data_IF_220757315383
#
_entry.id   IF_220757315383
#
_cell.length_a   1.000
_cell.length_b   1.000
_cell.length_c   1.000
_cell.angle_alpha   90.00
_cell.angle_beta   90.00
_cell.angle_gamma   90.00
#
_symmetry.space_group_name_H-M   'P 1'
#
loop_
_entity.id
_entity.type
_entity.pdbx_description
1 polymer ?
#
# COMPACT_ATOMS: atom_id res chain seq x y z
N UNK A 1 2.71 -18.90 11.36
CA UNK A 1 3.60 -17.54 10.92
C UNK A 1 2.29 -16.18 10.90
N UNK A 2 2.71 -15.13 11.41
CA UNK A 2 1.26 -14.06 11.47
C UNK A 2 1.40 -13.72 9.75
N UNK A 3 0.31 -12.90 9.18
CA UNK A 3 0.67 -12.60 7.60
C UNK A 3 0.45 -10.87 7.99
N UNK A 4 0.82 -10.82 7.15
CA UNK A 4 0.51 -8.71 6.67
C UNK A 4 0.43 -8.83 5.46
N UNK A 5 0.23 -7.49 5.47
CA UNK A 5 -0.37 -6.34 3.76
C UNK A 5 0.42 -5.28 3.90
N UNK A 6 1.28 -4.76 3.37
CA UNK A 6 2.34 -3.55 3.01
C UNK A 6 0.87 -2.73 2.20
N UNK A 7 0.92 -1.59 2.04
CA UNK A 7 0.41 -0.52 1.42
C UNK A 7 1.77 0.42 1.14
N UNK A 8 1.63 0.89 -0.24
CA UNK A 8 2.68 2.15 -0.86
C UNK A 8 2.38 2.82 -1.75
N UNK A 9 2.51 3.73 -1.81
CA UNK A 9 2.62 4.60 -3.28
C UNK A 9 2.52 3.86 -4.64
N UNK A 10 2.38 5.02 -6.01
CA UNK A 10 2.86 4.17 -7.18
C UNK A 10 4.18 4.44 -7.26
N UNK A 11 4.70 5.17 -6.50
CA UNK A 11 6.49 4.94 -6.32
C UNK A 11 6.91 4.27 -6.19
N UNK A 12 6.81 3.79 -4.53
CA UNK A 12 7.57 2.85 -4.19
C UNK A 12 6.89 1.46 -4.46
N UNK A 13 5.74 1.27 -5.22
CA UNK A 13 4.78 0.19 -5.92
C UNK A 13 5.42 0.25 -7.51
N UNK A 14 6.32 0.62 -7.91
CA UNK A 14 7.03 0.62 -9.03
C UNK A 14 6.10 1.11 -10.23
N UNK A 15 5.26 1.77 -9.99
CA UNK A 15 4.29 1.71 -11.02
C UNK A 15 4.47 3.15 -12.07
N UNK A 16 5.43 4.45 -11.42
CA UNK A 16 5.91 5.93 -11.91
C UNK A 16 5.91 6.53 -10.89
N UNK A 17 6.57 8.07 -11.48
CA UNK A 17 6.58 8.81 -10.66
C UNK A 17 4.81 9.85 -10.38
N UNK A 18 5.33 11.10 -10.31
CA UNK A 18 4.13 12.07 -10.39
C UNK A 18 3.40 11.42 -11.29
N UNK A 19 3.51 11.49 -12.66
CA UNK A 19 2.80 11.18 -14.16
C UNK A 19 1.96 10.21 -13.66
N UNK A 20 2.20 9.26 -12.89
CA UNK A 20 1.33 7.88 -12.51
C UNK A 20 0.82 8.26 -10.67
N UNK A 21 0.63 9.72 -10.43
CA UNK A 21 0.31 9.47 -8.97
C UNK A 21 -1.62 9.61 -8.99
N UNK A 22 -2.54 9.68 -10.31
CA UNK A 22 -3.73 8.73 -10.62
C UNK A 22 -4.11 7.66 -10.58
N UNK A 23 -2.91 6.91 -10.31
CA UNK A 23 -3.15 5.24 -10.49
C UNK A 23 -4.00 4.41 -9.47
N UNK A 24 -4.94 4.02 -10.07
CA UNK A 24 -6.40 3.26 -8.92
C UNK A 24 -5.78 2.32 -8.26
N UNK A 25 -5.92 1.81 -7.34
CA UNK A 25 -5.87 1.08 -6.15
C UNK A 25 -5.65 -0.60 -7.09
N UNK A 26 -4.52 -1.16 -6.55
CA UNK A 26 -4.13 -2.56 -7.08
C UNK A 26 -3.66 -2.96 -6.05
N UNK A 27 -3.79 -4.25 -6.03
CA UNK A 27 -3.03 -5.31 -5.19
C UNK A 27 -2.21 -6.45 -5.80
N UNK A 28 -0.93 -6.90 -5.34
CA UNK A 28 -0.03 -7.82 -5.73
C UNK A 28 0.16 -8.51 -4.77
N UNK A 29 0.13 -9.61 -5.38
CA UNK A 29 0.61 -10.85 -4.19
C UNK A 29 2.49 -10.90 -4.10
N UNK A 30 2.83 -11.06 -2.92
CA UNK A 30 4.18 -10.95 -2.71
C UNK A 30 4.58 -9.70 -2.22
N UNK A 31 5.79 -9.71 -2.61
CA UNK A 31 7.04 -8.36 -1.72
C UNK A 31 6.72 -7.07 -3.01
N UNK A 32 6.26 -5.99 -2.65
CA UNK A 32 6.71 -4.83 -3.81
C UNK A 32 7.34 -3.79 -2.84
N UNK A 33 8.40 -2.95 -3.68
CA UNK A 33 9.68 -2.03 -2.93
C UNK A 33 9.58 -2.28 -1.63
N UNK A 34 10.06 -1.18 -0.41
CA UNK A 34 9.73 -1.17 0.45
C UNK A 34 9.73 -3.06 1.29
N UNK A 35 8.24 -3.54 0.71
CA UNK A 35 7.83 -4.93 1.59
C UNK A 35 9.34 -5.77 1.35
N UNK A 36 10.10 -5.96 0.52
CA UNK A 36 11.25 -6.78 0.56
C UNK A 36 12.04 -6.51 1.58
N UNK A 37 12.92 -4.82 2.07
CA UNK A 37 12.94 -4.81 3.40
C UNK A 37 12.35 -5.12 4.76
N UNK A 38 11.46 -4.90 4.39
CA UNK A 38 10.64 -4.90 6.08
C UNK A 38 10.66 -6.67 6.04
N UNK A 39 10.27 -7.26 4.90
CA UNK A 39 10.05 -8.92 5.19
C UNK A 39 11.13 -9.61 6.03
N UNK A 40 12.51 -8.81 5.91
CA UNK A 40 13.79 -9.14 6.50
C UNK A 40 13.91 -9.37 7.97
N UNK A 41 13.13 -8.34 8.50
CA UNK A 41 13.30 -7.54 10.04
C UNK A 41 11.61 -8.31 10.66
N UNK A 42 10.62 -8.44 10.12
CA UNK A 42 9.49 -9.35 10.60
C UNK A 42 9.73 -10.89 10.69
N UNK A 43 9.11 -11.09 12.29
CA UNK A 43 8.62 -12.06 12.57
C UNK A 43 7.01 -12.72 11.87
N UNK A 44 6.93 -12.31 10.06
CA UNK A 44 5.82 -12.34 10.25
C UNK A 44 6.25 -12.63 8.30
N UNK A 45 5.18 -13.26 7.33
CA UNK A 45 4.95 -13.00 6.25
C UNK A 45 4.31 -11.86 5.62
N UNK A 46 5.16 -11.65 4.67
CA UNK A 46 4.15 -9.89 4.08
C UNK A 46 3.32 -10.68 2.67
N UNK A 47 2.27 -11.29 3.23
CA UNK A 47 1.37 -11.78 1.73
C UNK A 47 1.30 -10.80 0.61
N UNK A 48 0.72 -10.08 0.46
CA UNK A 48 0.55 -8.75 -0.60
C UNK A 48 0.80 -7.85 -0.61
N UNK A 49 0.89 -7.11 -1.84
CA UNK A 49 1.15 -5.63 -1.37
C UNK A 49 0.24 -4.74 -2.21
N UNK A 50 -0.40 -3.48 -1.42
CA UNK A 50 -1.25 -2.61 -2.26
C UNK A 50 -0.87 -1.67 -2.73
N UNK A 51 -0.83 -1.22 -3.48
CA UNK A 51 -0.36 0.18 -4.22
C UNK A 51 -1.40 1.24 -4.56
N UNK A 52 -1.29 2.37 -4.49
CA UNK A 52 -2.16 3.15 -4.55
C UNK A 52 -1.70 4.72 -5.41
N UNK A 53 -2.16 5.46 -6.19
CA UNK A 53 -1.84 6.95 -6.18
C UNK A 53 -1.99 7.46 -5.51
N UNK A 54 -0.90 8.66 -5.14
CA UNK A 54 -1.17 9.76 -4.17
C UNK A 54 -2.00 10.57 -4.26
N UNK A 55 -2.25 10.84 -5.53
CA UNK A 55 -3.68 11.72 -6.53
C UNK A 55 -4.82 11.07 -6.13
N UNK A 56 -5.18 9.88 -6.76
CA UNK A 56 -5.86 9.16 -6.41
C UNK A 56 -6.83 9.11 -5.14
N UNK A 57 -6.08 8.19 -4.13
CA UNK A 57 -6.36 8.41 -2.57
C UNK A 57 -6.97 9.74 -2.18
N UNK A 58 -6.01 10.71 -2.59
CA UNK A 58 -5.76 12.19 -1.96
C UNK A 58 -7.25 13.20 -3.06
N UNK A 59 -7.95 12.63 -3.72
CA UNK A 59 -8.51 13.27 -4.43
C UNK A 59 -9.88 12.45 -4.17
N UNK A 60 -10.07 11.19 -3.88
CA UNK A 60 -11.06 9.83 -4.23
C UNK A 60 -11.23 9.38 -2.76
N UNK A 61 -11.01 9.75 -1.72
CA UNK A 61 -10.36 9.04 -0.60
C UNK A 61 -11.64 8.05 -0.05
N UNK A 62 -12.59 8.17 -0.07
CA UNK A 62 -13.66 7.08 0.14
C UNK A 62 -13.58 6.10 -0.51
N UNK A 63 -13.69 6.35 -1.94
CA UNK A 63 -13.50 5.34 -3.37
C UNK A 63 -12.04 4.48 -3.17
N UNK A 64 -10.91 4.92 -2.87
CA UNK A 64 -9.79 4.39 -2.95
C UNK A 64 -9.85 3.26 -1.40
N UNK A 65 -10.70 3.82 -0.37
CA UNK A 65 -10.61 2.93 0.71
C UNK A 65 -11.53 1.74 0.55
N UNK A 66 -12.32 1.99 0.01
CA UNK A 66 -13.73 1.16 -0.65
C UNK A 66 -12.83 -0.21 -1.53
N UNK A 67 -12.55 0.48 -2.61
CA UNK A 67 -11.41 -0.36 -3.35
C UNK A 67 -10.35 -1.23 -2.47
N UNK A 68 -9.76 -1.00 -1.71
CA UNK A 68 -8.77 -1.49 -0.73
C UNK A 68 -9.26 -2.11 0.23
N UNK A 69 -10.44 -1.91 1.14
CA UNK A 69 -11.31 -2.93 1.94
C UNK A 69 -11.63 -3.93 0.89
N UNK A 70 -12.04 -3.61 -0.48
CA UNK A 70 -13.03 -4.41 -1.25
C UNK A 70 -11.65 -5.56 -1.38
N UNK A 71 -10.34 -5.15 -1.55
CA UNK A 71 -9.37 -6.37 -1.47
C UNK A 71 -9.01 -6.98 -0.65
N UNK A 72 -9.21 -6.51 0.55
CA UNK A 72 -9.07 -7.27 2.14
C UNK A 72 -9.93 -8.08 2.61
N UNK A 73 -11.20 -8.01 2.05
CA UNK A 73 -12.21 -8.95 2.63
C UNK A 73 -12.19 -10.80 2.96
N UNK A 74 -11.21 -11.24 1.50
CA UNK A 74 -10.90 -12.35 1.77
C UNK A 74 -9.25 -12.77 1.45
N UNK A 75 -8.83 -11.89 2.62
CA UNK A 75 -7.54 -12.17 2.84
C UNK A 75 -7.35 -12.18 4.45
N UNK A 76 -6.87 -13.16 4.91
CA UNK A 76 -6.80 -13.29 6.34
C UNK A 76 -5.05 -12.68 6.51
N UNK A 77 -4.59 -11.60 7.58
CA UNK A 77 -3.93 -10.88 7.93
C UNK A 77 -3.86 -10.22 9.39
N UNK A 78 -2.76 -10.21 10.26
CA UNK A 78 -2.71 -9.99 11.20
C UNK A 78 -2.02 -8.69 11.67
N UNK A 79 -1.36 -8.22 10.46
CA UNK A 79 -1.09 -6.53 10.62
C UNK A 79 -1.09 -6.10 9.26
N UNK A 80 -1.29 -4.82 9.39
CA UNK A 80 -1.59 -3.85 7.66
C UNK A 80 -0.04 -2.94 8.61
N UNK A 81 0.92 -2.77 7.17
CA UNK A 81 1.62 -1.65 7.22
C UNK A 81 1.34 -0.92 6.14
N UNK A 82 1.89 0.45 6.45
CA UNK A 82 1.22 1.96 5.47
C UNK A 82 2.99 2.38 5.52
N UNK A 83 3.66 2.99 4.76
CA UNK A 83 4.78 3.21 3.95
C UNK A 83 5.53 3.16 3.14
N UNK A 84 6.71 3.26 3.76
CA UNK A 84 7.21 4.54 4.50
C UNK A 84 7.01 5.99 4.16
N UNK A 85 6.24 6.46 5.38
CA UNK A 85 5.95 7.90 4.54
C UNK A 85 6.84 8.46 5.45
N UNK A 86 7.80 9.17 5.10
CA UNK A 86 9.09 10.18 4.97
C UNK A 86 8.29 11.58 5.34
N UNK A 87 7.59 12.11 6.28
CA UNK A 87 6.70 13.14 5.76
C UNK A 87 5.97 13.85 4.30
N UNK A 88 5.94 12.94 4.00
CA UNK A 88 5.94 12.66 2.42
C UNK A 88 3.75 13.36 1.97
N UNK A 89 4.15 14.77 2.29
CA UNK A 89 2.82 15.02 1.72
C UNK A 89 1.67 14.50 1.90
N UNK A 90 0.71 13.88 0.39
CA UNK A 90 -0.19 13.30 0.22
C UNK A 90 0.30 12.05 0.45
N UNK A 91 1.06 11.26 0.46
CA UNK A 91 1.55 9.84 0.37
C UNK A 91 0.76 9.60 2.21
N UNK A 92 1.99 10.66 3.06
CA UNK A 92 2.04 10.40 3.88
C UNK A 92 0.48 10.55 5.11
N UNK A 93 -0.90 11.32 4.44
CA UNK A 93 -2.18 11.21 4.88
C UNK A 93 -2.93 10.31 4.44
N UNK A 94 -2.63 9.77 2.94
CA UNK A 94 -2.82 8.48 2.42
C UNK A 94 -1.98 7.65 3.11
N UNK A 95 -1.28 7.04 3.92
CA UNK A 95 -1.42 6.18 4.82
C UNK A 95 -1.64 6.09 6.23
N UNK A 96 -2.11 7.32 6.71
CA UNK A 96 -3.40 7.26 8.03
C UNK A 96 -4.61 7.24 7.43
N UNK A 97 -4.91 6.72 6.57
CA UNK A 97 -6.56 7.02 5.97
C UNK A 97 -6.43 5.03 6.09
#
# INVERSE_FOLDING_TARGET
>A
MKKAIMYVNQFFGQIGGEDKADFKPVIKCGLVGPAVELQKHLDAEVTHTIICGDNFIGSNTEKAIEIIMGFLKDKEFDIFFAGPAFQAGRYGVACGQ
#
